data_IF_931382883848
#
_entry.id   IF_931382883848
#
_cell.length_a   1.000
_cell.length_b   1.000
_cell.length_c   1.000
_cell.angle_alpha   90.00
_cell.angle_beta   90.00
_cell.angle_gamma   90.00
#
_symmetry.space_group_name_H-M   'P 1'
#
loop_
_entity.id
_entity.type
_entity.pdbx_description
1 polymer ?
#
# COMPACT_ATOMS: atom_id res chain seq x y z
N UNK A 1 -9.67 -41.99 24.84
CA UNK A 1 -9.57 -40.72 25.17
C UNK A 1 -8.32 -40.47 24.40
N UNK A 2 -7.70 -40.54 23.06
CA UNK A 2 -6.56 -40.96 22.30
C UNK A 2 -6.55 -39.89 20.71
N UNK A 3 -7.70 -39.00 20.80
CA UNK A 3 -8.51 -38.76 19.56
C UNK A 3 -8.04 -37.16 19.64
N UNK A 4 -8.13 -36.57 20.68
CA UNK A 4 -7.77 -34.98 21.20
C UNK A 4 -6.39 -34.33 21.03
N UNK A 5 -5.29 -35.18 21.30
CA UNK A 5 -3.93 -34.44 21.42
C UNK A 5 -3.52 -34.67 19.90
N UNK A 6 -3.48 -35.49 19.23
CA UNK A 6 -3.01 -35.16 17.47
C UNK A 6 -3.39 -34.17 16.74
N UNK A 7 -4.70 -33.93 16.98
CA UNK A 7 -5.04 -32.47 16.05
C UNK A 7 -4.23 -31.00 16.73
N UNK A 8 -3.71 -30.86 17.89
CA UNK A 8 -3.72 -29.55 18.84
C UNK A 8 -2.02 -29.48 18.47
N UNK A 9 -1.06 -30.41 17.80
CA UNK A 9 0.16 -30.53 17.28
C UNK A 9 0.16 -29.70 15.82
N UNK A 10 -1.04 -30.45 14.90
CA UNK A 10 -1.10 -29.96 13.89
C UNK A 10 -1.44 -28.39 13.39
N UNK A 11 -1.89 -28.05 14.44
CA UNK A 11 -2.14 -26.52 14.36
C UNK A 11 -0.83 -25.84 15.03
N UNK A 12 -0.07 -26.31 16.10
CA UNK A 12 1.35 -25.46 15.77
C UNK A 12 2.09 -25.61 15.44
N UNK A 13 2.04 -26.62 14.44
CA UNK A 13 3.31 -27.00 13.42
C UNK A 13 2.82 -25.44 12.10
N UNK A 14 1.41 -25.71 11.59
CA UNK A 14 1.12 -25.24 10.66
C UNK A 14 1.00 -23.41 10.99
N UNK A 15 1.14 -22.81 11.93
CA UNK A 15 1.26 -21.56 12.56
C UNK A 15 3.07 -20.78 12.33
N UNK A 16 3.32 -21.87 12.71
CA UNK A 16 5.08 -21.97 12.27
C UNK A 16 5.96 -21.82 10.91
N UNK A 17 5.25 -22.36 10.18
CA UNK A 17 5.60 -22.36 8.54
C UNK A 17 5.33 -21.16 8.02
N UNK A 18 4.42 -20.16 8.66
CA UNK A 18 4.35 -18.87 8.09
C UNK A 18 4.80 -17.58 7.92
N UNK A 19 6.12 -18.26 9.07
CA UNK A 19 7.31 -17.17 9.09
C UNK A 19 8.36 -17.33 8.31
N UNK A 20 8.06 -17.05 7.05
CA UNK A 20 8.93 -17.07 5.41
C UNK A 20 8.54 -17.02 4.48
N UNK A 21 7.81 -15.49 3.38
CA UNK A 21 8.60 -15.16 2.57
C UNK A 21 7.38 -14.41 1.61
N UNK A 22 7.67 -13.34 2.29
CA UNK A 22 6.99 -12.43 1.03
C UNK A 22 8.01 -12.67 -0.49
N UNK A 23 7.71 -12.42 -1.57
CA UNK A 23 8.41 -12.56 -2.65
C UNK A 23 9.48 -11.38 -2.31
N UNK A 24 10.77 -12.08 -3.35
CA UNK A 24 12.30 -12.01 -3.70
C UNK A 24 11.70 -10.73 -4.47
N UNK A 25 12.71 -10.06 -4.14
CA UNK A 25 13.08 -8.56 -4.83
C UNK A 25 14.23 -8.31 -5.84
N UNK A 26 14.28 -8.30 -6.72
CA UNK A 26 15.52 -8.13 -8.23
C UNK A 26 16.55 -7.34 -7.30
N UNK A 27 17.63 -7.57 -7.57
CA UNK A 27 18.68 -6.84 -7.35
C UNK A 27 18.71 -5.55 -6.47
N UNK A 28 20.12 -5.12 -5.36
CA UNK A 28 20.25 -4.53 -4.36
C UNK A 28 19.71 -4.30 -2.95
N UNK A 29 19.52 -3.43 -2.18
CA UNK A 29 18.82 -3.10 -1.17
C UNK A 29 17.97 -2.28 -1.45
N UNK A 30 16.86 -2.80 -0.53
CA UNK A 30 15.47 -1.51 -1.35
C UNK A 30 14.69 -1.59 0.11
N UNK A 31 14.64 -0.20 0.29
CA UNK A 31 13.81 -0.06 1.75
C UNK A 31 12.36 0.05 1.45
N UNK A 32 12.13 -0.28 2.35
CA UNK A 32 10.35 -0.94 2.08
C UNK A 32 9.59 -0.38 3.56
N UNK A 33 8.51 0.43 2.99
CA UNK A 33 7.50 0.80 4.02
C UNK A 33 6.40 -0.49 4.09
N UNK A 34 6.67 -0.90 5.13
CA UNK A 34 5.54 -1.85 5.67
C UNK A 34 3.93 -1.76 6.01
N UNK A 35 3.27 -2.16 5.90
CA UNK A 35 1.59 -1.92 6.00
C UNK A 35 1.03 -3.31 6.03
N UNK A 36 -0.26 -2.96 6.41
CA UNK A 36 -1.36 -4.25 6.31
C UNK A 36 -2.62 -3.64 5.38
N UNK A 37 -2.97 -4.09 4.68
CA UNK A 37 -4.18 -4.31 3.49
C UNK A 37 -5.48 -5.06 4.52
N UNK A 38 -6.62 -4.36 4.59
CA UNK A 38 -7.60 -5.01 5.40
C UNK A 38 -8.47 -4.69 4.61
N UNK A 39 -9.33 -6.10 4.62
CA UNK A 39 -10.70 -6.91 3.72
C UNK A 39 -11.93 -6.15 4.11
N UNK A 40 -12.26 -5.30 4.04
CA UNK A 40 -13.52 -4.58 3.86
C UNK A 40 -15.08 -5.45 4.22
N UNK A 41 -14.80 -6.72 3.55
CA UNK A 41 -16.01 -7.45 3.45
C UNK A 41 -15.89 -8.27 4.47
N UNK A 42 -14.63 -9.14 5.12
CA UNK A 42 -14.46 -9.93 6.18
C UNK A 42 -13.33 -9.41 7.45
N UNK A 43 -13.15 -8.52 7.34
CA UNK A 43 -11.41 -7.69 8.25
C UNK A 43 -10.59 -8.48 8.06
N UNK A 44 -9.99 -9.67 7.37
CA UNK A 44 -8.81 -10.42 7.05
C UNK A 44 -7.82 -9.23 7.09
N UNK A 45 -7.06 -9.41 7.68
CA UNK A 45 -5.58 -8.47 7.00
C UNK A 45 -4.46 -9.08 6.40
N UNK A 46 -3.76 -8.87 5.84
CA UNK A 46 -2.55 -9.13 4.71
C UNK A 46 -1.65 -7.97 5.18
N UNK A 47 -0.39 -8.81 4.59
CA UNK A 47 0.68 -7.78 4.80
C UNK A 47 0.83 -6.89 3.75
N UNK A 48 1.39 -5.90 3.54
CA UNK A 48 1.88 -5.34 2.36
C UNK A 48 3.57 -4.19 2.66
N UNK A 49 4.01 -4.70 1.81
CA UNK A 49 5.14 -3.94 1.85
C UNK A 49 5.38 -3.14 0.32
N UNK A 50 5.28 -1.34 0.70
CA UNK A 50 5.99 -1.15 -0.35
C UNK A 50 7.22 -0.49 -0.60
N UNK A 51 7.64 -0.59 -1.70
CA UNK A 51 8.83 0.13 -2.36
C UNK A 51 9.28 1.54 -1.46
N UNK A 52 10.05 2.38 -1.12
CA UNK A 52 10.11 3.65 -0.36
C UNK A 52 10.63 4.67 -1.55
N UNK A 53 10.06 5.27 -1.88
CA UNK A 53 10.52 6.36 -2.40
C UNK A 53 11.76 7.48 -2.33
N UNK A 54 12.21 6.95 -0.94
CA UNK A 54 13.29 7.85 -0.44
C UNK A 54 14.06 8.12 -1.51
N UNK A 55 14.31 9.17 -2.17
CA UNK A 55 15.16 9.43 -3.22
C UNK A 55 15.34 9.29 -4.42
N UNK A 56 14.27 8.44 -5.08
CA UNK A 56 13.57 7.55 -6.21
C UNK A 56 13.92 8.55 -6.93
N UNK A 57 14.35 9.43 -7.68
CA UNK A 57 13.70 9.77 -9.07
C UNK A 57 13.38 8.86 -10.22
N UNK A 58 12.77 7.34 -9.41
CA UNK A 58 12.20 6.48 -10.52
C UNK A 58 10.81 6.37 -9.97
N UNK A 59 10.16 6.56 -11.51
CA UNK A 59 8.89 6.94 -11.35
C UNK A 59 7.98 5.87 -11.24
N UNK A 60 8.63 4.82 -11.02
CA UNK A 60 8.00 3.65 -10.54
C UNK A 60 9.04 2.48 -9.41
N UNK A 61 7.81 1.66 -8.87
CA UNK A 61 8.67 1.36 -7.72
C UNK A 61 8.07 -0.41 -7.57
N UNK A 62 8.40 -1.24 -6.65
CA UNK A 62 7.84 -2.47 -6.57
C UNK A 62 6.51 -2.12 -4.96
N UNK A 63 5.53 -3.51 -4.82
CA UNK A 63 4.87 -4.00 -4.19
C UNK A 63 4.57 -5.05 -3.90
N UNK A 64 4.86 -5.44 -2.57
CA UNK A 64 4.43 -6.86 -2.32
C UNK A 64 3.61 -7.28 -1.33
N UNK A 65 2.42 -8.06 -1.05
CA UNK A 65 1.60 -8.69 0.11
C UNK A 65 1.82 -10.18 -0.29
N UNK A 66 1.20 -10.22 1.27
CA UNK A 66 0.94 -12.06 1.42
C UNK A 66 -0.25 -11.89 2.21
N UNK A 67 -1.13 -12.79 1.93
CA UNK A 67 -2.04 -13.36 2.72
C UNK A 67 -2.36 -14.34 3.59
N UNK A 68 -2.64 -14.20 4.86
CA UNK A 68 -1.49 -15.05 5.99
C UNK A 68 -2.75 -16.53 6.15
N UNK A 69 -4.14 -16.13 5.58
CA UNK A 69 -4.81 -17.67 5.72
C UNK A 69 -4.53 -18.85 4.08
N UNK A 70 -4.77 -18.11 2.91
CA UNK A 70 -4.52 -18.68 1.95
C UNK A 70 -3.11 -19.02 1.32
N UNK A 71 -1.90 -18.09 2.28
CA UNK A 71 -1.01 -18.38 1.62
C UNK A 71 -0.34 -17.54 0.33
N UNK A 72 -1.33 -17.13 -0.26
CA UNK A 72 -1.33 -16.08 -1.75
C UNK A 72 0.11 -15.55 -1.48
N UNK A 73 0.56 -14.88 -2.67
CA UNK A 73 1.98 -14.17 -2.10
C UNK A 73 1.38 -13.05 -3.64
N UNK A 74 1.59 -11.68 -3.43
CA UNK A 74 1.50 -10.43 -4.13
C UNK A 74 2.82 -9.99 -4.67
N UNK A 75 2.77 -9.49 -6.28
CA UNK A 75 3.55 -8.67 -6.55
C UNK A 75 3.23 -8.03 -7.76
N UNK A 76 3.71 -7.18 -7.58
CA UNK A 76 3.42 -5.60 -8.21
C UNK A 76 4.58 -4.70 -8.55
N UNK A 77 4.34 -3.65 -9.26
CA UNK A 77 4.58 -2.54 -9.61
C UNK A 77 4.03 -1.15 -9.16
N UNK A 78 4.41 -0.05 -8.90
CA UNK A 78 3.35 0.86 -8.60
C UNK A 78 4.12 2.10 -9.28
N UNK A 79 3.36 2.96 -9.91
CA UNK A 79 3.79 4.40 -9.98
C UNK A 79 3.53 5.39 -9.45
N UNK A 80 4.59 6.55 -9.33
CA UNK A 80 4.10 7.89 -8.71
C UNK A 80 3.51 8.94 -9.51
N UNK A 81 2.07 8.79 -8.93
CA UNK A 81 1.33 9.84 -9.81
C UNK A 81 0.81 11.15 -8.83
N UNK A 82 1.06 12.51 -10.08
CA UNK A 82 1.22 13.69 -9.32
C UNK A 82 -0.03 14.23 -9.96
N UNK A 83 -1.35 15.23 -8.97
CA UNK A 83 -1.99 15.72 -9.70
C UNK A 83 -2.39 16.78 -9.14
N UNK A 84 -2.38 17.79 -9.63
CA UNK A 84 -2.48 19.05 -9.05
C UNK A 84 -3.18 19.93 -9.61
N UNK A 85 -4.03 20.69 -8.99
CA UNK A 85 -5.15 21.83 -9.16
C UNK A 85 -4.96 23.18 -8.49
N UNK A 86 -5.80 23.91 -9.57
CA UNK A 86 -4.98 25.54 -8.75
C UNK A 86 -6.30 26.69 -8.99
N UNK A 87 -6.87 26.87 -8.06
CA UNK A 87 -7.91 27.47 -7.80
C UNK A 87 -7.98 29.10 -7.45
N UNK A 88 -8.48 30.10 -8.10
CA UNK A 88 -7.99 31.45 -8.59
C UNK A 88 -9.69 31.99 -7.70
N UNK A 89 -9.37 33.03 -6.19
CA UNK A 89 -10.40 33.70 -5.97
C UNK A 89 -9.77 35.17 -6.66
N UNK A 90 -10.96 36.21 -6.39
CA UNK A 90 -10.51 37.59 -6.55
C UNK A 90 -11.31 38.16 -5.46
N UNK A 91 -10.85 39.30 -4.81
CA UNK A 91 -10.85 40.05 -3.71
C UNK A 91 -11.29 41.39 -4.20
N UNK A 92 -12.69 41.53 -3.37
CA UNK A 92 -13.21 43.13 -4.21
C UNK A 92 -13.57 43.58 -2.62
N UNK A 93 -13.20 44.84 -2.84
CA UNK A 93 -13.65 45.89 -1.88
C UNK A 93 -15.28 46.17 -1.55
N UNK A 94 -15.70 46.71 -0.82
CA UNK A 94 -17.32 46.85 -0.29
C UNK A 94 -17.87 47.37 -1.35
N UNK A 95 -17.68 48.43 -3.02
CA UNK A 95 -17.84 48.96 -3.87
C UNK A 95 -17.87 47.51 -5.25
N UNK A 96 -17.36 46.30 -4.73
CA UNK A 96 -17.42 45.44 -5.78
C UNK A 96 -16.07 45.71 -6.64
N UNK A 97 -15.14 46.56 -6.42
CA UNK A 97 -14.33 46.76 -7.45
C UNK A 97 -12.78 45.55 -6.86
N UNK A 98 -12.66 45.02 -7.60
CA UNK A 98 -11.00 43.94 -7.98
C UNK A 98 -10.54 44.76 -7.10
N UNK A 99 -9.60 44.41 -6.04
CA UNK A 99 -8.52 45.30 -5.37
C UNK A 99 -7.51 43.85 -4.96
N UNK A 100 -7.64 42.49 -5.53
CA UNK A 100 -6.64 41.58 -5.49
C UNK A 100 -7.17 40.46 -5.97
N UNK A 101 -5.73 39.66 -6.29
CA UNK A 101 -6.02 38.06 -6.89
C UNK A 101 -5.58 36.82 -5.69
N UNK A 102 -6.45 36.32 -5.19
CA UNK A 102 -5.62 35.05 -4.86
C UNK A 102 -5.83 33.72 -5.23
N UNK A 103 -3.95 33.12 -5.89
CA UNK A 103 -4.25 31.58 -6.16
C UNK A 103 -3.99 30.90 -5.26
N UNK A 104 -4.61 29.73 -5.42
CA UNK A 104 -4.30 28.94 -4.26
C UNK A 104 -3.66 27.32 -5.24
N UNK A 105 -2.49 26.73 -5.05
CA UNK A 105 -2.47 25.23 -5.82
C UNK A 105 -2.74 24.58 -4.78
N UNK A 106 -3.03 23.43 -4.77
CA UNK A 106 -2.88 22.36 -3.91
C UNK A 106 -2.19 20.54 -4.77
N UNK A 107 -1.72 20.10 -4.23
CA UNK A 107 -0.66 18.75 -4.91
C UNK A 107 -0.99 17.86 -4.37
N UNK A 108 -2.19 17.13 -4.92
CA UNK A 108 -1.99 15.38 -4.35
C UNK A 108 -0.96 14.42 -5.41
N UNK A 109 -0.22 13.21 -4.73
CA UNK A 109 0.44 12.41 -4.96
C UNK A 109 -0.25 10.66 -4.49
N UNK A 110 -0.08 9.98 -5.38
CA UNK A 110 -0.20 8.88 -5.36
C UNK A 110 0.82 7.80 -5.64
N UNK A 111 0.87 6.38 -5.17
CA UNK A 111 0.99 5.70 -5.89
C UNK A 111 -0.31 4.49 -6.14
N UNK A 112 -0.03 4.42 -7.37
CA UNK A 112 -1.01 3.59 -8.24
C UNK A 112 -0.55 2.34 -8.86
N UNK A 113 -1.01 1.61 -8.45
CA UNK A 113 -0.29 -0.36 -9.00
C UNK A 113 -1.41 -1.01 -9.12
N UNK A 114 -0.40 -2.21 -9.59
CA UNK A 114 -0.90 -3.56 -10.06
C UNK A 114 -0.86 -4.65 -8.67
N UNK A 115 -1.07 -5.19 -7.90
CA UNK A 115 -1.06 -6.33 -7.50
C UNK A 115 -1.64 -7.66 -7.93
N UNK A 116 -0.15 -8.96 -8.69
CA UNK A 116 -0.25 -9.80 -9.22
C UNK A 116 -0.15 -11.22 -8.27
N UNK A 117 -1.46 -12.03 -7.60
CA UNK A 117 -1.13 -12.71 -6.82
C UNK A 117 -0.76 -14.14 -7.24
N UNK A 118 -0.02 -14.85 -6.94
CA UNK A 118 0.76 -16.02 -7.31
C UNK A 118 -0.62 -17.24 -7.76
N UNK A 119 -1.53 -17.37 -7.05
CA UNK A 119 -2.81 -18.24 -7.09
C UNK A 119 -3.94 -17.42 -8.40
N UNK A 120 -3.88 -16.07 -9.11
CA UNK A 120 -4.42 -15.84 -10.12
C UNK A 120 -4.92 -14.26 -9.47
N UNK A 121 -4.97 -14.18 -8.36
CA UNK A 121 -5.63 -13.08 -7.93
C UNK A 121 -4.92 -11.88 -8.11
N UNK A 122 -5.86 -10.77 -8.68
CA UNK A 122 -5.46 -9.27 -8.69
C UNK A 122 -5.79 -8.15 -7.96
N UNK A 123 -4.80 -7.15 -7.54
CA UNK A 123 -5.48 -6.22 -7.00
C UNK A 123 -5.22 -4.81 -7.24
N UNK A 124 -5.83 -3.62 -8.06
CA UNK A 124 -5.19 -2.74 -8.23
C UNK A 124 -5.57 -1.67 -6.25
N UNK A 125 -4.38 -1.15 -7.07
CA UNK A 125 -4.12 -0.56 -5.60
C UNK A 125 -3.86 1.11 -5.85
N UNK A 126 -4.37 1.84 -5.02
CA UNK A 126 -4.00 3.40 -4.97
C UNK A 126 -3.85 3.60 -3.41
N UNK A 127 -2.43 4.55 -3.12
CA UNK A 127 -2.23 4.81 -1.82
C UNK A 127 -2.04 6.20 -1.93
N UNK A 128 -2.33 6.81 -1.12
CA UNK A 128 -2.17 8.57 -0.84
C UNK A 128 -0.96 8.62 0.04
N UNK A 129 0.01 9.60 -0.50
CA UNK A 129 0.80 10.27 -0.37
C UNK A 129 1.09 10.72 1.01
N UNK A 130 0.99 11.16 2.00
CA UNK A 130 1.03 11.92 2.90
C UNK A 130 2.45 12.42 3.36
N UNK A 131 2.19 13.41 4.67
CA UNK A 131 3.59 13.83 5.11
C UNK A 131 4.17 12.68 5.35
N UNK A 132 6.05 13.39 4.83
CA UNK A 132 7.25 12.41 5.16
C UNK A 132 7.07 12.02 7.00
N UNK A 133 7.29 11.04 6.65
CA UNK A 133 7.03 9.77 8.45
C UNK A 133 5.73 10.28 8.96
N UNK A 134 4.87 10.20 7.73
CA UNK A 134 3.66 10.10 8.55
C UNK A 134 2.78 8.76 8.01
N UNK A 135 1.72 8.07 8.35
CA UNK A 135 1.31 6.83 7.82
C UNK A 135 0.76 7.40 6.46
N UNK A 136 0.85 6.39 5.54
CA UNK A 136 0.00 6.66 4.29
C UNK A 136 -1.22 5.52 4.46
N UNK A 137 -2.49 5.97 3.40
CA UNK A 137 -3.69 5.61 3.92
C UNK A 137 -4.28 5.39 1.91
N UNK A 138 -4.35 4.23 1.89
CA UNK A 138 -4.95 3.73 0.21
C UNK A 138 -5.99 3.02 0.71
N UNK A 139 -6.68 2.51 -0.54
CA UNK A 139 -7.22 1.37 -0.76
C UNK A 139 -6.83 0.64 -2.03
N UNK A 140 -6.94 -0.61 -1.80
CA UNK A 140 -7.58 -1.91 -2.83
C UNK A 140 -8.79 -1.94 -3.75
N UNK A 141 -8.42 -3.04 -4.59
CA UNK A 141 -10.52 -3.44 -5.43
C UNK A 141 -9.63 -4.63 -5.98
N UNK A 142 -10.08 -5.91 -5.51
CA UNK A 142 -10.02 -6.79 -6.54
C UNK A 142 -10.51 -6.83 -8.35
N UNK A 143 -10.10 -7.83 -8.49
CA UNK A 143 -11.23 -8.15 -10.11
C UNK A 143 -12.44 -8.77 -10.09
N UNK A 144 -13.00 -8.71 -8.82
CA UNK A 144 -14.22 -9.31 -8.32
C UNK A 144 -15.28 -8.31 -7.58
N UNK A 145 -14.36 -7.12 -7.42
CA UNK A 145 -14.85 -5.77 -6.41
C UNK A 145 -14.78 -5.67 -5.38
N UNK A 146 -14.11 -6.48 -4.84
CA UNK A 146 -13.81 -6.95 -3.19
C UNK A 146 -12.85 -5.59 -2.85
N UNK A 147 -13.31 -4.69 -1.51
CA UNK A 147 -12.67 -3.44 -1.67
C UNK A 147 -11.53 -4.31 -0.20
N UNK A 148 -10.62 -3.18 -0.10
CA UNK A 148 -9.81 -2.91 0.89
C UNK A 148 -8.84 -1.89 1.10
N UNK A 149 -9.06 -1.61 2.67
CA UNK A 149 -8.19 -0.65 3.21
C UNK A 149 -6.38 -1.10 3.72
N UNK A 150 -6.16 0.04 2.89
CA UNK A 150 -4.23 -0.15 3.41
C UNK A 150 -3.87 0.76 4.47
N UNK A 151 -3.13 0.40 4.90
CA UNK A 151 -2.29 1.17 5.78
C UNK A 151 -0.85 1.24 5.74
N UNK A 152 -0.15 2.14 5.40
CA UNK A 152 1.56 1.99 5.29
C UNK A 152 1.98 2.59 6.64
N UNK A 153 3.09 1.80 7.53
CA UNK A 153 3.85 2.65 8.78
C UNK A 153 4.76 3.91 8.04
N UNK A 154 4.65 4.99 8.91
CA UNK A 154 5.88 5.87 8.63
C UNK A 154 7.65 5.05 8.19
N UNK A 155 7.93 3.95 8.84
CA UNK A 155 9.15 3.09 9.05
C UNK A 155 9.27 2.48 7.99
N UNK A 156 10.33 2.77 7.59
CA UNK A 156 10.94 1.73 6.87
C UNK A 156 11.83 0.66 7.08
N UNK A 157 11.84 -0.26 6.82
CA UNK A 157 12.69 -1.70 6.66
C UNK A 157 13.53 -1.59 5.97
N UNK A 158 15.17 -2.17 5.78
CA UNK A 158 15.68 -2.74 5.27
C UNK A 158 15.62 -4.03 4.58
N UNK A 159 15.69 -4.20 3.29
CA UNK A 159 15.20 -5.72 2.76
C UNK A 159 16.49 -6.16 1.97
N UNK A 160 16.86 -7.01 2.37
CA UNK A 160 18.45 -7.92 1.86
C UNK A 160 17.52 -8.24 0.49
N UNK A 161 18.00 -7.75 -0.54
CA UNK A 161 17.69 -8.59 -1.57
C UNK A 161 18.74 -10.42 -1.72
N UNK A 162 18.21 -10.87 -2.40
CA UNK A 162 19.49 -12.30 -2.84
C UNK A 162 18.99 -12.26 -4.03
#
# INVERSE_FOLDING_TARGET
MKKCMVTLSIFILMAAVFGCSLPRLPDGHVHMRQGKMISLSDGSEMTIEVQGTRGAIYPEGVMLAVHPTSGETFRGKYYLVSESSTSTGVVQNKWGTKTGKITTTSENKYLKGVLKGNQGSVLHVDIAVGKQNSNFYGEATDAKGGKYQIILSPQYISRKVQ
#
